data_IF_113895814264
#
_entry.id   IF_113895814264
#
_cell.length_a   1.000
_cell.length_b   1.000
_cell.length_c   1.000
_cell.angle_alpha   90.00
_cell.angle_beta   90.00
_cell.angle_gamma   90.00
#
_symmetry.space_group_name_H-M   'P 1'
#
loop_
_entity.id
_entity.type
_entity.pdbx_description
1 polymer ?
#
# COMPACT_ATOMS: atom_id res chain seq x y z
N UNK A 1 -0.16 -13.46 22.38
CA UNK A 1 0.80 -14.52 21.29
C UNK A 1 1.64 -14.19 20.24
N UNK A 2 2.41 -14.88 19.88
CA UNK A 2 3.24 -14.28 18.98
C UNK A 2 3.14 -15.21 17.82
N UNK A 3 2.79 -14.12 16.53
CA UNK A 3 2.05 -14.51 15.51
C UNK A 3 0.70 -13.69 14.96
N UNK A 4 -0.13 -14.08 14.26
CA UNK A 4 0.20 -15.31 12.88
C UNK A 4 0.92 -14.89 11.95
N UNK A 5 1.67 -15.26 11.79
CA UNK A 5 2.67 -15.14 10.17
C UNK A 5 1.51 -14.89 8.75
N UNK A 6 0.28 -15.60 8.73
CA UNK A 6 -0.32 -15.25 7.53
C UNK A 6 -1.19 -13.72 7.74
N UNK A 7 -1.28 -13.25 6.72
CA UNK A 7 -2.73 -11.88 6.78
C UNK A 7 -3.89 -12.49 6.86
N UNK A 8 -4.26 -13.14 5.95
CA UNK A 8 -6.01 -13.80 5.48
C UNK A 8 -5.56 -14.27 7.80
N UNK A 9 -5.19 -15.06 8.22
CA UNK A 9 -5.43 -16.15 9.15
C UNK A 9 -5.20 -14.85 10.25
N UNK A 10 -4.67 -13.47 10.48
CA UNK A 10 -4.48 -12.73 10.96
C UNK A 10 -5.58 -11.59 10.88
N UNK A 11 -6.13 -11.94 10.08
CA UNK A 11 -7.27 -10.83 9.78
C UNK A 11 -8.55 -12.03 10.93
N UNK A 12 -8.72 -12.97 10.22
CA UNK A 12 -9.78 -13.96 11.18
C UNK A 12 -9.82 -14.34 12.66
N UNK A 13 -8.59 -14.27 13.28
CA UNK A 13 -7.78 -14.63 14.02
C UNK A 13 -7.62 -13.03 15.24
N UNK A 14 -7.21 -12.22 14.84
CA UNK A 14 -7.24 -11.11 15.59
C UNK A 14 -7.99 -10.36 16.42
N UNK A 15 -9.35 -10.53 15.93
CA UNK A 15 -10.48 -9.88 16.67
C UNK A 15 -10.80 -11.12 17.49
N UNK A 16 -10.91 -12.21 17.51
CA UNK A 16 -10.78 -13.52 18.08
C UNK A 16 -10.17 -13.44 19.48
N UNK A 17 -8.97 -13.04 19.48
CA UNK A 17 -7.91 -13.09 20.35
C UNK A 17 -8.51 -11.73 21.20
N UNK A 18 -8.62 -11.02 20.49
CA UNK A 18 -8.51 -9.40 21.26
C UNK A 18 -10.14 -9.34 21.93
N UNK A 19 -10.84 -10.18 21.93
CA UNK A 19 -12.55 -10.43 22.54
C UNK A 19 -12.05 -11.01 23.66
N UNK A 20 -11.13 -11.98 23.74
CA UNK A 20 -10.43 -13.15 25.10
C UNK A 20 -9.54 -12.05 25.50
N UNK A 21 -9.36 -10.78 25.25
CA UNK A 21 -8.59 -10.06 26.41
C UNK A 21 -6.95 -10.24 26.09
N UNK A 22 -6.39 -10.69 24.83
CA UNK A 22 -5.40 -11.16 24.38
C UNK A 22 -5.00 -10.47 23.10
N UNK A 23 -3.75 -9.74 23.31
CA UNK A 23 -2.84 -9.15 22.28
C UNK A 23 -2.14 -9.96 21.26
N UNK A 24 -1.97 -9.93 20.28
CA UNK A 24 -1.22 -10.61 19.09
C UNK A 24 -0.70 -9.87 18.45
N UNK A 25 1.06 -10.18 19.16
CA UNK A 25 2.34 -9.26 17.76
C UNK A 25 2.66 -10.52 16.61
N UNK A 26 2.40 -9.96 15.25
CA UNK A 26 2.69 -10.63 13.93
C UNK A 26 4.25 -10.44 13.75
N UNK A 27 4.68 -11.39 13.03
CA UNK A 27 6.10 -10.98 12.48
C UNK A 27 6.11 -11.30 10.71
N UNK A 28 5.01 -11.58 10.75
CA UNK A 28 4.72 -12.19 8.99
C UNK A 28 3.64 -11.43 7.93
N UNK A 29 2.54 -10.70 8.77
CA UNK A 29 1.36 -10.37 8.50
C UNK A 29 1.56 -8.97 7.74
N UNK A 30 1.64 -8.48 6.61
CA UNK A 30 1.41 -7.24 6.19
C UNK A 30 0.63 -6.34 5.64
N UNK A 31 -0.94 -7.28 5.60
CA UNK A 31 -2.00 -6.97 5.18
C UNK A 31 -1.85 -5.45 5.78
N UNK A 32 -2.81 -4.24 4.70
CA UNK A 32 -2.61 -2.82 5.34
C UNK A 32 -3.86 -2.95 6.39
N UNK A 33 -5.10 -3.46 6.21
CA UNK A 33 -6.01 -3.04 7.18
C UNK A 33 -5.98 -3.34 8.95
N UNK A 34 -4.98 -4.71 9.31
CA UNK A 34 -4.52 -4.68 10.69
C UNK A 34 -4.36 -4.05 10.94
N UNK A 35 -3.31 -2.89 10.77
CA UNK A 35 -2.96 -1.76 11.51
C UNK A 35 -3.32 -0.54 10.56
N UNK A 36 -4.62 -0.58 10.26
CA UNK A 36 -4.85 0.98 9.76
C UNK A 36 -5.49 1.62 10.36
N UNK A 37 -5.65 2.97 10.55
CA UNK A 37 -6.08 4.02 11.68
C UNK A 37 -7.82 3.82 11.66
N UNK A 38 -8.31 3.38 10.57
CA UNK A 38 -9.77 3.48 10.70
C UNK A 38 -9.88 2.15 11.03
N UNK A 39 -9.02 1.12 11.35
CA UNK A 39 -9.29 -0.39 11.87
C UNK A 39 -10.58 -0.66 12.76
N UNK A 40 -11.27 -1.39 12.82
CA UNK A 40 -12.41 -2.19 13.68
C UNK A 40 -11.51 -1.96 15.07
N UNK A 41 -12.48 -2.27 16.01
CA UNK A 41 -12.12 -2.56 17.46
C UNK A 41 -11.75 -4.01 17.74
N UNK A 42 -12.08 -4.31 17.34
CA UNK A 42 -11.67 -6.37 16.93
C UNK A 42 -9.67 -6.68 16.75
N UNK A 43 -9.44 -5.36 16.17
CA UNK A 43 -7.85 -5.08 15.84
C UNK A 43 -7.34 -4.18 16.61
N UNK A 44 -7.51 -3.67 17.64
CA UNK A 44 -6.76 -3.13 18.88
C UNK A 44 -5.76 -3.69 19.16
N UNK A 45 -5.95 -4.88 19.61
CA UNK A 45 -4.92 -5.74 20.23
C UNK A 45 -4.32 -6.35 19.24
N UNK A 46 -4.20 -5.89 18.09
CA UNK A 46 -2.95 -6.89 16.93
C UNK A 46 -2.00 -5.69 16.72
N UNK A 47 -0.89 -5.90 17.08
CA UNK A 47 0.59 -5.28 16.52
C UNK A 47 1.07 -5.92 15.42
N UNK A 48 2.26 -5.53 14.87
CA UNK A 48 3.40 -6.02 13.97
C UNK A 48 4.66 -5.36 14.58
N UNK A 49 5.91 -6.01 14.49
CA UNK A 49 7.12 -5.68 13.70
C UNK A 49 7.47 -5.77 12.36
N UNK A 50 7.00 -6.24 11.38
CA UNK A 50 7.16 -5.79 10.00
C UNK A 50 6.36 -4.32 9.80
N UNK A 51 6.91 -4.00 8.33
CA UNK A 51 5.98 -2.70 7.76
C UNK A 51 4.77 -3.35 6.74
N UNK A 52 3.86 -2.67 7.30
CA UNK A 52 2.84 -2.48 5.76
C UNK A 52 3.38 -3.01 4.42
N UNK A 53 2.30 -3.45 3.50
CA UNK A 53 2.54 -3.87 1.86
C UNK A 53 2.27 -2.00 1.30
N UNK A 54 2.07 -1.26 2.15
CA UNK A 54 2.46 0.54 1.51
C UNK A 54 3.25 1.07 1.25
N UNK A 55 4.29 0.76 1.85
CA UNK A 55 5.68 1.24 1.31
C UNK A 55 5.99 0.69 0.39
N UNK A 56 6.15 -1.41 0.50
CA UNK A 56 6.06 -2.19 -0.61
C UNK A 56 5.75 -1.17 -1.88
N UNK A 57 4.69 -1.04 -2.18
CA UNK A 57 3.70 -1.01 -3.16
C UNK A 57 4.39 0.36 -3.93
N UNK A 58 4.41 1.21 -2.65
CA UNK A 58 5.15 2.81 -2.95
C UNK A 58 6.64 2.61 -3.98
N UNK A 59 7.00 1.92 -3.02
CA UNK A 59 9.07 1.37 -3.49
C UNK A 59 8.57 0.91 -4.74
N UNK A 60 8.12 -0.25 -5.28
CA UNK A 60 7.98 -0.94 -6.31
C UNK A 60 7.45 0.10 -7.69
N UNK A 61 6.80 0.62 -7.59
CA UNK A 61 6.17 1.74 -8.59
C UNK A 61 7.17 2.45 -8.82
N UNK A 62 7.89 3.41 -7.84
CA UNK A 62 8.92 4.32 -8.31
C UNK A 62 10.22 3.22 -8.90
N UNK A 63 10.28 2.23 -8.60
CA UNK A 63 11.77 1.38 -9.01
C UNK A 63 11.33 1.22 -10.43
N UNK A 64 9.70 0.71 -10.59
CA UNK A 64 9.25 0.49 -12.15
C UNK A 64 9.21 1.46 -13.03
N UNK A 65 8.96 2.55 -12.76
CA UNK A 65 8.57 3.87 -13.48
C UNK A 65 10.25 4.51 -13.59
N UNK A 66 11.11 4.72 -12.23
CA UNK A 66 12.09 5.21 -12.18
C UNK A 66 13.49 4.78 -12.84
N UNK A 67 13.58 3.51 -12.30
CA UNK A 67 14.83 2.81 -13.02
C UNK A 67 14.71 1.68 -14.45
N UNK A 68 13.40 1.00 -14.09
CA UNK A 68 13.34 0.10 -15.58
C UNK A 68 12.57 1.39 -16.72
N UNK A 69 12.21 2.35 -16.41
CA UNK A 69 11.62 3.34 -17.93
C UNK A 69 10.29 3.02 -17.93
N UNK A 70 9.88 1.96 -17.75
CA UNK A 70 8.29 1.18 -17.68
C UNK A 70 7.27 2.07 -17.72
N UNK A 71 6.25 2.58 -18.68
CA UNK A 71 5.39 3.65 -18.64
C UNK A 71 4.05 2.86 -18.43
N UNK A 72 3.96 1.50 -18.34
CA UNK A 72 2.69 0.80 -18.51
C UNK A 72 2.56 -0.28 -17.37
N UNK A 73 1.55 -0.63 -16.76
CA UNK A 73 1.79 -1.79 -15.48
C UNK A 73 0.41 -2.76 -15.28
N UNK A 74 0.57 -4.24 -15.34
CA UNK A 74 -0.46 -4.65 -15.35
C UNK A 74 -0.65 -5.23 -13.71
N UNK A 75 -1.90 -5.46 -12.93
CA UNK A 75 -1.73 -5.32 -11.63
C UNK A 75 -3.00 -6.82 -11.65
N UNK A 76 -2.52 -7.99 -10.67
CA UNK A 76 -3.07 -9.28 -10.83
C UNK A 76 -3.36 -9.78 -9.52
N UNK A 77 -4.70 -9.98 -9.00
CA UNK A 77 -4.96 -10.22 -7.17
C UNK A 77 -5.34 -11.81 -7.74
N UNK A 78 -5.25 -12.12 -6.43
CA UNK A 78 -6.19 -13.92 -6.35
C UNK A 78 -7.52 -13.54 -5.89
N UNK A 79 -7.65 -12.74 -5.67
CA UNK A 79 -9.43 -12.90 -5.21
C UNK A 79 -9.29 -12.53 -3.50
N UNK A 80 -8.18 -12.61 -2.75
CA UNK A 80 -7.98 -12.16 -1.11
C UNK A 80 -8.39 -11.05 -0.83
N UNK A 81 -9.05 -10.69 0.25
CA UNK A 81 -9.04 -9.42 0.95
C UNK A 81 -7.60 -8.67 0.70
N UNK A 82 -6.36 -9.51 0.87
CA UNK A 82 -5.02 -9.31 0.93
C UNK A 82 -4.88 -8.77 0.02
N UNK A 83 -4.60 -9.71 -0.89
CA UNK A 83 -4.10 -9.09 -2.56
C UNK A 83 -4.67 -8.10 -3.26
N UNK A 84 -6.09 -8.21 -2.63
CA UNK A 84 -7.32 -6.62 -3.45
C UNK A 84 -6.62 -5.50 -3.32
N UNK A 85 -6.12 -5.24 -1.69
CA UNK A 85 -5.70 -4.13 -0.88
C UNK A 85 -4.49 -3.74 -1.63
N UNK A 86 -3.53 -4.84 -1.70
CA UNK A 86 -1.94 -5.02 -2.27
C UNK A 86 -2.30 -3.90 -3.77
N UNK A 87 -3.11 -4.55 -4.54
CA UNK A 87 -2.83 -4.07 -6.23
C UNK A 87 -3.67 -2.37 -5.85
N UNK A 88 -4.56 -1.96 -4.72
CA UNK A 88 -5.50 -0.99 -4.64
C UNK A 88 -4.22 -0.28 -4.36
N UNK A 89 -3.48 -0.71 -3.62
CA UNK A 89 -2.42 0.40 -3.05
C UNK A 89 -1.36 0.63 -3.80
N UNK A 90 -0.87 -0.27 -4.71
CA UNK A 90 -0.43 -0.23 -5.98
C UNK A 90 -0.88 0.66 -7.15
N UNK A 91 -1.97 0.22 -7.34
CA UNK A 91 -2.65 1.30 -8.29
C UNK A 91 -2.18 2.91 -7.81
N UNK A 92 -2.75 3.29 -6.51
CA UNK A 92 -2.46 4.43 -5.74
C UNK A 92 -1.32 5.20 -5.96
N UNK A 93 -0.51 4.07 -6.22
CA UNK A 93 1.02 4.13 -5.53
C UNK A 93 1.21 5.29 -7.10
N UNK A 94 1.11 4.27 -8.29
CA UNK A 94 1.19 4.12 -9.54
C UNK A 94 0.68 5.48 -9.79
N UNK A 95 -0.41 5.72 -9.94
CA UNK A 95 -1.38 7.27 -10.38
C UNK A 95 -0.98 8.18 -9.75
N UNK A 96 -0.37 8.17 -8.44
CA UNK A 96 0.36 9.37 -7.41
C UNK A 96 1.51 9.54 -8.91
N UNK A 97 2.37 9.25 -9.00
CA UNK A 97 3.89 8.45 -9.65
C UNK A 97 3.74 9.55 -10.90
N UNK A 98 2.43 9.40 -11.99
CA UNK A 98 2.02 9.64 -13.04
C UNK A 98 1.38 10.67 -12.77
N UNK A 99 1.02 11.68 -12.07
CA UNK A 99 0.52 12.71 -11.78
C UNK A 99 1.92 13.93 -11.17
N UNK A 100 2.45 13.15 -10.80
CA UNK A 100 4.06 13.92 -10.42
C UNK A 100 4.43 14.45 -12.35
N UNK A 101 4.86 13.14 -12.71
CA UNK A 101 5.22 13.42 -14.37
C UNK A 101 4.54 14.42 -15.06
N UNK A 102 3.18 13.92 -15.38
CA UNK A 102 2.21 15.27 -15.57
C UNK A 102 2.65 16.54 -15.14
N UNK A 103 2.58 16.94 -13.87
CA UNK A 103 2.83 17.90 -13.36
C UNK A 103 4.67 18.65 -14.09
N UNK A 104 5.45 18.01 -13.72
CA UNK A 104 6.87 17.81 -13.78
C UNK A 104 7.13 18.35 -15.83
N UNK A 105 5.79 17.46 -16.52
CA UNK A 105 6.08 17.96 -18.19
C UNK A 105 5.29 19.16 -18.17
N UNK A 106 4.48 19.50 -17.51
CA UNK A 106 3.82 21.15 -17.73
C UNK A 106 4.64 21.97 -17.37
N UNK A 107 5.77 22.05 -16.14
CA UNK A 107 6.51 22.97 -15.97
C UNK A 107 7.66 23.42 -16.95
N UNK A 108 7.82 21.48 -17.80
CA UNK A 108 8.98 22.13 -18.72
C UNK A 108 8.44 22.27 -19.51
N UNK A 109 7.68 22.89 -20.17
CA UNK A 109 6.63 23.46 -21.30
C UNK A 109 7.60 25.44 -20.80
N UNK A 110 7.93 25.60 -21.99
CA UNK A 110 8.43 26.87 -22.57
C UNK A 110 7.02 27.37 -21.86
N UNK A 111 7.45 28.57 -21.33
CA UNK A 111 6.20 29.77 -20.88
C UNK A 111 6.29 29.88 -22.18
N UNK A 112 4.78 30.38 -22.84
CA UNK A 112 4.97 31.46 -24.23
C UNK A 112 5.43 32.61 -23.73
N UNK A 113 6.97 32.81 -24.20
CA UNK A 113 7.50 34.16 -24.18
C UNK A 113 6.61 34.79 -25.61
N UNK A 114 5.45 35.84 -24.63
CA UNK A 114 4.73 36.68 -25.18
C UNK A 114 5.76 37.44 -26.32
N UNK A 115 5.54 37.14 -27.16
CA UNK A 115 6.12 37.42 -28.41
C UNK A 115 4.66 38.73 -29.53
N UNK A 116 4.44 39.54 -28.60
CA UNK A 116 3.85 40.97 -29.20
C UNK A 116 4.92 41.95 -29.95
N UNK A 117 4.96 41.49 -31.41
CA UNK A 117 5.60 42.43 -32.23
C UNK A 117 4.89 44.48 -32.05
#
# INVERSE_FOLDING_TARGET
>A
MIGPTCSSGARAGAPILWNAGMASVAFGATAPALTAADRPDGFKGFLRVVPNDLLGAAFVAKYVSEELGVKTVATIHDGSPYTEQLVKASRRAWASLAARWWRARRSRRPTPTCVRC
#
